data_IF_727312064006
#
_entry.id   IF_727312064006
#
_cell.length_a   1.000
_cell.length_b   1.000
_cell.length_c   1.000
_cell.angle_alpha   90.00
_cell.angle_beta   90.00
_cell.angle_gamma   90.00
#
_symmetry.space_group_name_H-M   'P 1'
#
loop_
_entity.id
_entity.type
_entity.pdbx_description
1 polymer ?
#
# COMPACT_ATOMS: atom_id res chain seq x y z
N UNK A 1 -25.02 -35.55 51.64
CA UNK A 1 -25.14 -34.06 50.82
C UNK A 1 -23.89 -33.42 50.33
N UNK A 2 -23.88 -33.71 48.56
CA UNK A 2 -22.79 -33.51 47.61
C UNK A 2 -22.73 -32.29 47.11
N UNK A 3 -22.15 -31.75 47.49
CA UNK A 3 -22.00 -30.06 46.97
C UNK A 3 -20.98 -30.05 45.16
N UNK A 4 -21.96 -29.64 44.43
CA UNK A 4 -21.44 -30.16 42.93
C UNK A 4 -20.58 -28.60 42.70
N UNK A 5 -19.60 -28.62 42.34
CA UNK A 5 -18.45 -27.54 42.22
C UNK A 5 -18.79 -27.64 40.37
N UNK A 6 -19.50 -26.41 40.31
CA UNK A 6 -19.98 -25.85 38.49
C UNK A 6 -18.86 -24.80 38.52
N UNK A 7 -18.11 -25.76 37.92
CA UNK A 7 -16.61 -24.66 37.01
C UNK A 7 -17.07 -24.11 36.03
N UNK A 8 -17.30 -23.10 35.78
CA UNK A 8 -17.55 -21.97 34.41
C UNK A 8 -16.44 -21.80 33.97
N UNK A 9 -16.56 -22.67 32.46
CA UNK A 9 -15.31 -22.38 31.70
C UNK A 9 -15.84 -21.02 31.31
N UNK A 10 -15.18 -19.91 31.13
CA UNK A 10 -14.99 -18.94 30.57
C UNK A 10 -14.06 -18.81 29.25
N UNK A 11 -14.21 -19.67 28.13
CA UNK A 11 -14.24 -19.60 26.96
C UNK A 11 -13.80 -18.11 26.02
N UNK A 12 -13.07 -17.09 26.32
CA UNK A 12 -12.79 -16.04 25.63
C UNK A 12 -12.28 -16.11 24.34
N UNK A 13 -13.04 -16.23 23.66
CA UNK A 13 -13.17 -16.26 22.05
C UNK A 13 -12.14 -15.31 21.28
N UNK A 14 -11.12 -15.11 21.64
CA UNK A 14 -10.22 -14.30 21.18
C UNK A 14 -10.16 -14.13 19.57
N UNK A 15 -11.07 -13.53 19.15
CA UNK A 15 -11.36 -13.39 17.74
C UNK A 15 -10.07 -12.84 16.83
N UNK A 16 -8.57 -13.40 17.55
CA UNK A 16 -7.74 -13.32 15.88
C UNK A 16 -8.56 -13.35 14.81
N UNK A 17 -8.25 -12.18 13.69
CA UNK A 17 -8.62 -12.41 12.51
C UNK A 17 -7.46 -12.69 11.78
N UNK A 18 -6.96 -14.76 12.14
CA UNK A 18 -6.34 -14.90 10.96
C UNK A 18 -6.78 -14.80 9.77
N UNK A 19 -6.24 -14.26 9.07
CA UNK A 19 -5.77 -14.26 7.32
C UNK A 19 -5.98 -15.64 7.16
N UNK A 20 -6.49 -16.47 6.29
CA UNK A 20 -6.53 -17.49 5.64
C UNK A 20 -5.18 -17.55 5.03
N UNK A 21 -4.11 -18.80 5.41
CA UNK A 21 -2.45 -18.30 5.11
C UNK A 21 -2.36 -18.57 3.10
N UNK A 22 -3.74 -18.93 2.31
CA UNK A 22 -3.88 -18.71 1.16
C UNK A 22 -3.54 -16.84 0.89
N UNK A 23 -4.64 -16.16 1.64
CA UNK A 23 -4.17 -14.63 1.33
C UNK A 23 -3.14 -14.06 1.75
N UNK A 24 -2.60 -14.31 2.69
CA UNK A 24 -1.51 -13.89 3.36
C UNK A 24 -0.30 -14.22 1.88
N UNK A 25 -0.13 -15.19 1.78
CA UNK A 25 0.31 -15.55 0.52
C UNK A 25 0.55 -14.85 -1.03
N UNK A 26 -0.78 -14.70 -1.24
CA UNK A 26 -1.34 -13.65 -1.89
C UNK A 26 -1.07 -12.45 -2.11
N UNK A 27 -0.95 -11.65 -0.50
CA UNK A 27 -0.58 -10.13 -0.67
C UNK A 27 0.98 -9.93 -0.82
N UNK A 28 1.85 -11.65 0.06
CA UNK A 28 2.82 -11.54 -0.28
C UNK A 28 3.76 -11.59 -1.73
N UNK A 29 3.13 -12.04 -2.90
CA UNK A 29 3.09 -12.48 -3.71
C UNK A 29 2.85 -11.32 -4.92
N UNK A 30 1.80 -10.54 -3.99
CA UNK A 30 2.19 -9.18 -4.55
C UNK A 30 3.13 -7.73 -4.36
N UNK A 31 3.38 -7.82 -3.15
CA UNK A 31 4.81 -7.20 -2.90
C UNK A 31 6.20 -7.43 -3.86
N UNK A 32 6.09 -9.01 -4.10
CA UNK A 32 6.97 -8.93 -5.02
C UNK A 32 7.19 -8.83 -6.45
N UNK A 33 5.53 -9.59 -6.89
CA UNK A 33 5.47 -8.40 -8.06
C UNK A 33 5.28 -6.86 -8.22
N UNK A 34 5.08 -6.33 -7.11
CA UNK A 34 5.66 -4.97 -7.19
C UNK A 34 7.11 -4.42 -7.52
N UNK A 35 7.99 -5.18 -6.45
CA UNK A 35 9.63 -5.29 -7.24
C UNK A 35 10.01 -5.47 -7.99
N UNK A 36 9.33 -6.56 -9.00
CA UNK A 36 9.26 -6.87 -10.14
C UNK A 36 9.30 -5.81 -10.99
N UNK A 37 8.16 -5.21 -11.33
CA UNK A 37 7.54 -4.13 -11.70
C UNK A 37 8.70 -2.90 -11.57
N UNK A 38 8.98 -2.65 -10.74
CA UNK A 38 10.18 -1.77 -10.44
C UNK A 38 11.14 -1.92 -11.10
N UNK A 39 11.60 -3.43 -11.38
CA UNK A 39 13.10 -3.44 -11.93
C UNK A 39 12.99 -3.84 -13.37
N UNK A 40 11.55 -3.32 -14.31
CA UNK A 40 11.35 -3.55 -15.34
C UNK A 40 11.67 -3.34 -16.44
N UNK A 41 12.35 -3.42 -16.92
CA UNK A 41 13.37 -2.96 -18.01
C UNK A 41 12.86 -2.01 -19.29
N UNK A 42 11.33 -2.46 -19.76
CA UNK A 42 10.74 -1.39 -20.67
C UNK A 42 9.17 -1.44 -20.60
N UNK A 43 8.32 -0.81 -21.50
CA UNK A 43 6.82 -0.69 -21.14
C UNK A 43 6.29 -1.96 -21.48
N UNK A 44 7.04 -2.44 -22.35
CA UNK A 44 6.38 -3.43 -23.17
C UNK A 44 6.76 -4.48 -22.01
N UNK A 45 7.78 -4.61 -20.95
CA UNK A 45 7.81 -5.82 -19.83
C UNK A 45 6.70 -5.47 -18.70
N UNK A 46 6.92 -3.88 -18.16
CA UNK A 46 5.59 -4.04 -17.44
C UNK A 46 4.18 -4.56 -17.60
N UNK A 47 4.06 -3.77 -19.06
CA UNK A 47 2.59 -3.98 -19.43
C UNK A 47 2.11 -5.81 -19.53
N UNK A 48 3.29 -6.43 -19.62
CA UNK A 48 3.53 -8.32 -19.48
C UNK A 48 3.27 -8.77 -18.33
N UNK A 49 3.98 -8.07 -17.51
CA UNK A 49 3.85 -8.55 -15.88
C UNK A 49 2.20 -7.90 -15.62
N UNK A 50 2.20 -6.59 -15.86
CA UNK A 50 0.77 -6.45 -15.40
C UNK A 50 -0.22 -7.41 -15.76
N UNK A 51 -0.36 -7.40 -17.07
CA UNK A 51 -1.67 -9.13 -17.69
C UNK A 51 -1.13 -10.23 -17.47
N UNK A 52 -0.03 -10.57 -17.12
CA UNK A 52 0.15 -11.79 -16.16
C UNK A 52 -0.35 -12.14 -15.23
N UNK A 53 -0.33 -10.69 -14.44
CA UNK A 53 -0.73 -10.63 -12.66
C UNK A 53 -2.09 -11.02 -12.60
N UNK A 54 -2.59 -10.35 -13.39
CA UNK A 54 -4.19 -10.25 -13.75
C UNK A 54 -4.72 -11.73 -13.67
N UNK A 55 -4.21 -11.87 -15.09
CA UNK A 55 -4.65 -13.50 -15.20
C UNK A 55 -4.67 -14.60 -13.94
N UNK A 56 -3.71 -14.06 -13.51
CA UNK A 56 -3.63 -15.09 -12.06
C UNK A 56 -3.99 -15.04 -11.20
N UNK A 57 -4.65 -13.78 -10.61
CA UNK A 57 -5.54 -13.26 -10.13
C UNK A 57 -6.78 -13.81 -10.35
N UNK A 58 -7.62 -13.85 -11.79
CA UNK A 58 -8.86 -14.16 -12.51
C UNK A 58 -8.31 -15.82 -11.85
N UNK A 59 -7.68 -16.93 -12.35
CA UNK A 59 -7.38 -18.03 -12.11
C UNK A 59 -7.39 -18.84 -10.90
N UNK A 60 -7.01 -17.81 -9.78
CA UNK A 60 -6.79 -17.87 -8.24
C UNK A 60 -8.05 -18.55 -7.69
N UNK A 61 -8.10 -19.44 -6.88
CA UNK A 61 -8.94 -20.00 -5.91
C UNK A 61 -9.75 -19.19 -4.87
N UNK A 62 -8.88 -17.72 -5.03
CA UNK A 62 -9.34 -16.75 -3.46
C UNK A 62 -10.88 -16.29 -3.98
N UNK A 63 -11.77 -15.80 -2.59
CA UNK A 63 -12.71 -16.08 -2.17
C UNK A 63 -12.55 -14.05 -2.85
N UNK A 64 -14.22 -13.63 -3.05
CA UNK A 64 -13.96 -12.20 -3.41
C UNK A 64 -13.60 -11.07 -3.11
N UNK A 65 -13.44 -10.99 -1.80
CA UNK A 65 -12.80 -9.67 -1.04
C UNK A 65 -11.07 -9.62 -1.61
N UNK A 66 -10.51 -11.39 -1.27
CA UNK A 66 -9.13 -10.98 -1.37
C UNK A 66 -8.75 -10.79 -3.22
N UNK A 67 -9.71 -11.25 -4.34
CA UNK A 67 -9.46 -10.78 -5.48
C UNK A 67 -10.11 -9.28 -6.09
N UNK A 68 -11.17 -9.03 -4.99
CA UNK A 68 -11.18 -7.37 -5.54
C UNK A 68 -9.91 -6.74 -4.66
N UNK A 69 -9.44 -6.93 -3.67
CA UNK A 69 -8.50 -6.74 -3.02
C UNK A 69 -7.14 -6.64 -4.09
N UNK A 70 -6.70 -7.76 -4.67
CA UNK A 70 -5.51 -8.01 -5.57
C UNK A 70 -5.56 -6.71 -6.72
N UNK A 71 -7.14 -7.00 -7.54
CA UNK A 71 -7.56 -6.20 -8.33
C UNK A 71 -7.47 -4.48 -8.31
N UNK A 72 -7.67 -4.37 -6.53
CA UNK A 72 -7.23 -3.03 -6.28
C UNK A 72 -5.98 -2.61 -6.32
N UNK A 73 -5.17 -3.03 -5.73
CA UNK A 73 -3.25 -3.15 -5.44
C UNK A 73 -3.14 -2.58 -6.97
N UNK A 74 -3.47 -3.94 -7.96
CA UNK A 74 -2.95 -4.00 -8.95
C UNK A 74 -3.34 -2.78 -9.92
N UNK A 75 -4.60 -2.23 -10.04
CA UNK A 75 -4.67 -0.87 -10.04
C UNK A 75 -3.96 0.57 -10.02
N UNK A 76 -3.82 0.61 -8.56
CA UNK A 76 -2.93 1.25 -8.55
C UNK A 76 -1.69 1.19 -9.03
N UNK A 77 -0.74 0.12 -9.12
CA UNK A 77 0.75 -0.12 -9.55
C UNK A 77 0.44 0.38 -11.23
N UNK A 78 -0.66 -0.23 -11.48
CA UNK A 78 -1.02 0.02 -13.51
C UNK A 78 -0.51 1.78 -13.40
N UNK A 79 -1.68 2.38 -13.12
CA UNK A 79 -1.68 3.96 -12.74
C UNK A 79 -0.42 4.52 -12.79
N UNK A 80 0.12 4.30 -11.35
CA UNK A 80 1.88 4.63 -11.07
C UNK A 80 2.53 4.51 -12.18
N UNK A 81 2.60 3.27 -12.53
CA UNK A 81 3.63 2.58 -13.88
C UNK A 81 3.06 3.33 -15.13
N UNK A 82 1.95 3.68 -15.11
CA UNK A 82 0.96 4.45 -16.71
C UNK A 82 1.88 5.86 -16.53
N UNK A 83 2.04 6.43 -15.11
CA UNK A 83 2.48 7.71 -15.15
C UNK A 83 1.34 9.15 -15.81
N UNK A 84 1.55 10.21 -15.92
CA UNK A 84 0.90 11.36 -16.47
C UNK A 84 0.61 11.28 -17.60
N UNK A 85 1.31 10.67 -18.22
CA UNK A 85 0.70 10.64 -19.86
C UNK A 85 -0.26 9.73 -20.17
N UNK A 86 -0.92 8.97 -19.52
CA UNK A 86 -2.22 8.37 -19.45
C UNK A 86 -3.00 8.82 -18.25
N UNK A 87 -3.22 9.96 -18.18
CA UNK A 87 -4.43 10.61 -17.41
C UNK A 87 -5.79 10.09 -17.74
N UNK A 88 -6.11 10.01 -18.91
CA UNK A 88 -7.82 9.64 -19.26
C UNK A 88 -7.71 8.34 -19.02
N UNK A 89 -7.17 7.41 -19.12
CA UNK A 89 -7.40 5.74 -18.57
C UNK A 89 -6.97 6.00 -17.54
N UNK A 90 -5.51 6.32 -16.99
CA UNK A 90 -5.88 5.95 -15.45
C UNK A 90 -7.06 6.27 -14.81
N UNK A 91 -7.65 7.09 -15.10
CA UNK A 91 -8.81 8.10 -14.26
C UNK A 91 -9.75 6.93 -14.55
N UNK A 92 -10.54 6.83 -15.54
CA UNK A 92 -11.36 5.61 -15.88
C UNK A 92 -11.03 4.33 -15.33
N UNK A 93 -9.51 3.76 -15.01
CA UNK A 93 -9.42 2.60 -14.38
C UNK A 93 -9.57 3.09 -12.79
N UNK A 94 -9.22 4.06 -12.24
CA UNK A 94 -9.17 4.36 -11.25
C UNK A 94 -10.70 3.97 -10.77
N UNK A 95 -11.72 5.48 -11.49
CA UNK A 95 -13.13 5.10 -11.32
C UNK A 95 -14.31 3.45 -11.07
N UNK A 96 -13.95 2.94 -12.29
CA UNK A 96 -14.05 1.86 -12.15
C UNK A 96 -13.77 0.49 -11.32
N UNK A 97 -12.66 1.11 -10.85
CA UNK A 97 -11.96 -0.05 -9.24
C UNK A 97 -12.39 0.06 -8.41
N UNK A 98 -12.56 2.25 -8.19
CA UNK A 98 -13.58 2.62 -6.94
C UNK A 98 -15.34 1.96 -6.92
N UNK A 99 -15.64 2.16 -8.09
CA UNK A 99 -17.22 1.25 -7.79
C UNK A 99 -17.16 0.20 -8.01
N UNK A 100 -16.47 -0.62 -7.85
CA UNK A 100 -16.27 -1.55 -7.52
C UNK A 100 -16.03 -2.17 -6.05
N UNK A 101 -15.29 -1.34 -5.14
CA UNK A 101 -14.81 -1.15 -4.19
C UNK A 101 -16.16 -0.60 -3.54
N UNK A 102 -16.71 0.66 -3.52
CA UNK A 102 -18.39 1.12 -3.40
C UNK A 102 -19.17 -0.38 -3.61
N UNK A 103 -19.26 -0.89 -4.46
CA UNK A 103 -20.58 -2.00 -4.58
C UNK A 103 -20.53 -3.35 -3.51
N UNK A 104 -19.12 -3.61 -3.39
CA UNK A 104 -18.69 -4.44 -2.44
C UNK A 104 -19.23 -3.90 -1.15
N UNK A 105 -18.69 -3.13 -0.63
CA UNK A 105 -19.08 -1.84 1.20
C UNK A 105 -20.49 -1.92 0.91
N UNK A 106 -21.70 -1.78 -0.38
CA UNK A 106 -22.53 -1.80 0.17
C UNK A 106 -23.59 -2.41 1.42
N UNK A 107 -23.81 -2.33 2.51
CA UNK A 107 -24.14 -2.74 3.61
C UNK A 107 -23.37 -3.02 4.70
N UNK A 108 -22.14 -2.75 4.11
CA UNK A 108 -20.78 -2.76 5.54
C UNK A 108 -20.53 -1.97 5.65
N UNK A 109 -19.73 -2.31 7.15
CA UNK A 109 -18.79 -1.43 8.21
C UNK A 109 -17.20 -1.29 7.01
N UNK A 110 -16.39 -0.64 7.65
CA UNK A 110 -15.11 -0.35 7.07
C UNK A 110 -14.38 -1.06 8.45
N UNK A 111 -14.75 -1.45 9.03
CA UNK A 111 -14.36 -2.72 10.48
C UNK A 111 -14.67 -4.07 9.97
N UNK A 112 -15.55 -4.11 9.31
CA UNK A 112 -15.66 -5.51 9.07
C UNK A 112 -15.19 -5.86 7.33
N UNK A 113 -14.36 -5.54 6.90
CA UNK A 113 -13.41 -5.81 5.71
C UNK A 113 -11.81 -5.99 6.11
N UNK A 114 -10.99 -6.08 5.34
CA UNK A 114 -9.93 -6.84 4.94
C UNK A 114 -8.64 -5.36 5.00
N UNK A 115 -7.95 -5.24 6.07
CA UNK A 115 -7.20 -4.23 6.04
C UNK A 115 -6.09 -3.92 4.72
N UNK A 116 -6.00 -4.89 3.59
CA UNK A 116 -5.70 -4.75 2.90
C UNK A 116 -6.23 -3.92 1.76
N UNK A 117 -7.58 -4.48 1.42
CA UNK A 117 -8.63 -3.49 0.62
C UNK A 117 -8.79 -2.38 1.41
N UNK A 118 -8.69 -2.21 2.72
CA UNK A 118 -9.01 -0.79 3.07
C UNK A 118 -7.83 0.53 2.66
N UNK A 119 -6.40 -0.11 2.63
CA UNK A 119 -5.66 0.78 2.05
C UNK A 119 -5.27 0.84 0.31
N UNK A 120 -5.68 -0.86 -0.12
CA UNK A 120 -5.67 -0.36 -1.39
C UNK A 120 -6.74 0.83 -2.14
N UNK A 121 -8.00 0.79 -1.67
CA UNK A 121 -9.01 1.19 -1.43
C UNK A 121 -8.31 2.69 -1.30
N UNK A 122 -7.93 3.02 -0.15
CA UNK A 122 -7.44 4.67 0.05
C UNK A 122 -6.54 5.08 -0.84
N UNK A 123 -5.25 3.94 -1.63
CA UNK A 123 -4.68 4.35 -2.35
C UNK A 123 -5.29 5.04 -3.90
N UNK A 124 -6.43 4.58 -4.05
CA UNK A 124 -7.24 4.89 -5.14
C UNK A 124 -7.67 6.07 -4.84
N UNK A 125 -8.54 6.41 -3.73
CA UNK A 125 -8.90 7.45 -3.49
C UNK A 125 -8.03 8.70 -3.68
N UNK A 126 -6.89 8.58 -2.97
CA UNK A 126 -5.68 9.39 -2.65
C UNK A 126 -5.52 9.95 -4.41
N UNK A 127 -5.47 8.91 -4.98
CA UNK A 127 -5.02 9.50 -6.22
C UNK A 127 -6.34 10.10 -7.57
N UNK A 128 -7.68 9.33 -7.15
CA UNK A 128 -9.00 9.93 -7.80
C UNK A 128 -8.93 11.82 -7.00
N UNK A 129 -8.45 11.94 -5.96
CA UNK A 129 -7.79 13.30 -5.58
C UNK A 129 -7.08 13.87 -6.33
N UNK A 130 -5.87 13.22 -6.61
CA UNK A 130 -4.91 14.39 -7.74
C UNK A 130 -5.59 14.57 -9.18
N UNK A 131 -7.14 13.94 -9.55
CA UNK A 131 -7.55 14.03 -10.59
C UNK A 131 -8.73 15.12 -10.73
N UNK A 132 -8.95 15.44 -9.57
CA UNK A 132 -10.20 16.52 -8.67
C UNK A 132 -10.12 17.74 -8.55
N UNK A 133 -10.81 18.71 -8.67
CA UNK A 133 -10.88 19.91 -7.70
C UNK A 133 -11.90 20.13 -6.84
N UNK A 134 -11.41 21.39 -6.08
CA UNK A 134 -12.54 21.61 -5.51
C UNK A 134 -12.84 21.01 -4.60
N UNK A 135 -14.56 20.85 -4.31
CA UNK A 135 -15.48 19.63 -2.96
C UNK A 135 -14.67 18.45 -3.42
N UNK A 136 -15.35 18.06 -4.72
CA UNK A 136 -14.42 16.58 -5.50
C UNK A 136 -13.51 15.83 -4.17
N UNK A 137 -12.01 17.01 -4.68
CA UNK A 137 -10.89 16.51 -4.19
C UNK A 137 -10.30 16.83 -2.38
N UNK A 138 -11.30 17.52 -2.14
CA UNK A 138 -11.32 17.49 -0.72
C UNK A 138 -12.18 15.71 0.01
N UNK A 139 -13.54 15.86 -0.44
CA UNK A 139 -13.82 15.15 -0.48
C UNK A 139 -12.90 13.06 -0.55
N UNK A 140 -12.71 13.19 -1.69
CA UNK A 140 -11.78 12.05 -2.06
C UNK A 140 -10.33 11.69 -1.19
N UNK A 141 -9.83 13.06 -1.15
CA UNK A 141 -8.59 12.90 0.27
C UNK A 141 -9.30 12.93 1.35
N UNK A 142 -10.21 13.08 2.19
CA UNK A 142 -10.47 12.83 3.43
C UNK A 142 -11.34 10.99 3.67
N UNK A 143 -11.72 10.88 2.54
CA UNK A 143 -12.40 9.23 2.51
C UNK A 143 -10.52 8.39 2.89
N UNK A 144 -9.83 8.88 1.72
CA UNK A 144 -8.42 8.10 1.55
C UNK A 144 -7.90 8.30 2.76
N UNK A 145 -7.95 9.13 3.38
CA UNK A 145 -7.65 9.29 5.16
C UNK A 145 -8.08 8.47 5.90
N UNK A 146 -9.54 8.41 6.15
CA UNK A 146 -9.95 7.68 6.32
C UNK A 146 -9.89 6.65 6.49
N UNK A 147 -10.22 5.72 5.82
CA UNK A 147 -9.65 4.59 5.02
C UNK A 147 -8.27 3.50 5.77
N UNK A 148 -7.16 4.65 5.90
CA UNK A 148 -5.90 4.48 5.76
C UNK A 148 -6.16 4.54 7.79
N UNK A 149 -6.53 5.23 8.04
CA UNK A 149 -6.69 5.18 9.81
C UNK A 149 -7.32 4.43 9.82
N UNK A 150 -8.63 3.81 9.63
CA UNK A 150 -9.42 2.68 9.76
C UNK A 150 -8.25 1.52 9.52
N UNK A 151 -7.61 1.22 8.41
CA UNK A 151 -6.82 0.19 8.62
C UNK A 151 -5.95 0.01 9.95
N UNK A 152 -5.50 1.05 9.86
CA UNK A 152 -4.24 1.40 11.32
C UNK A 152 -4.64 0.75 12.36
N UNK A 153 -6.81 1.39 12.75
CA UNK A 153 -7.17 0.97 14.07
C UNK A 153 -7.30 -0.49 14.14
N UNK A 154 -7.12 -1.21 13.21
CA UNK A 154 -7.64 -2.86 13.13
C UNK A 154 -5.78 -3.46 13.21
N UNK A 155 -5.11 -3.23 12.30
CA UNK A 155 -3.75 -3.37 12.45
C UNK A 155 -3.16 -2.13 12.79
N UNK A 156 -2.47 -1.92 14.08
CA UNK A 156 -1.33 -0.99 14.38
C UNK A 156 0.09 -1.07 13.98
N UNK A 157 0.10 -2.64 13.48
CA UNK A 157 1.63 -2.83 13.46
C UNK A 157 1.20 -3.14 11.42
N UNK A 158 0.46 -3.15 10.88
CA UNK A 158 0.50 -3.29 9.67
C UNK A 158 1.26 -2.08 8.43
N UNK A 159 2.21 -3.02 8.15
CA UNK A 159 3.68 -2.17 7.35
C UNK A 159 3.39 -1.81 6.19
N UNK A 160 2.04 -2.44 5.45
CA UNK A 160 1.76 -1.78 4.04
C UNK A 160 1.08 -0.19 4.45
N UNK A 161 -0.05 -0.48 5.38
CA UNK A 161 -0.60 0.93 6.03
C UNK A 161 -0.11 1.67 6.38
N UNK A 162 0.84 1.75 7.24
CA UNK A 162 1.98 2.77 7.48
C UNK A 162 2.81 3.22 6.03
N UNK A 163 2.98 2.46 4.55
CA UNK A 163 3.75 2.42 3.97
C UNK A 163 3.18 3.67 3.02
N UNK A 164 1.62 2.79 2.96
CA UNK A 164 0.74 3.83 1.56
C UNK A 164 0.20 5.63 2.66
N UNK A 165 -0.33 5.27 3.70
CA UNK A 165 -0.73 6.18 4.66
C UNK A 165 0.96 7.20 4.96
N UNK A 166 1.93 6.57 4.74
CA UNK A 166 3.10 7.98 5.05
C UNK A 166 3.67 8.62 3.35
N UNK A 167 2.92 7.43 2.29
CA UNK A 167 2.64 8.68 1.12
C UNK A 167 1.86 9.34 1.10
N UNK A 168 0.46 9.20 1.73
CA UNK A 168 -0.54 10.18 1.93
C UNK A 168 0.05 11.61 2.60
N UNK A 169 0.83 11.33 3.70
CA UNK A 169 0.58 12.04 4.75
C UNK A 169 1.97 13.07 3.46
N UNK A 170 3.20 12.50 2.67
CA UNK A 170 4.02 13.04 2.14
C UNK A 170 3.40 14.39 1.33
N UNK A 171 2.32 14.22 0.45
CA UNK A 171 1.52 15.07 -0.19
C UNK A 171 0.82 16.10 0.22
N UNK A 172 0.44 15.41 1.45
CA UNK A 172 -0.82 16.38 2.08
C UNK A 172 -0.19 17.55 2.94
N UNK A 173 -1.09 18.67 2.84
CA UNK A 173 -0.55 20.19 3.19
C UNK A 173 -0.84 19.79 4.64
N UNK A 174 0.08 20.57 5.25
CA UNK A 174 0.58 20.78 6.89
C UNK A 174 -0.65 20.79 7.86
N UNK A 175 -1.76 21.49 7.44
CA UNK A 175 -2.71 22.30 7.76
C UNK A 175 -3.52 20.51 7.70
N UNK A 176 -3.39 19.67 7.19
CA UNK A 176 -4.08 18.20 7.32
C UNK A 176 -3.21 17.51 8.06
N UNK A 177 -2.25 17.72 8.65
CA UNK A 177 -1.23 16.56 9.17
C UNK A 177 0.16 16.21 8.36
N UNK A 178 -0.01 16.83 7.09
CA UNK A 178 0.84 16.50 6.44
C UNK A 178 2.40 16.81 6.39
N UNK A 179 3.26 16.48 5.26
CA UNK A 179 4.77 17.07 5.02
C UNK A 179 5.67 15.77 5.11
N UNK A 180 7.25 15.83 5.04
CA UNK A 180 7.93 14.85 4.74
C UNK A 180 8.64 14.54 6.30
N UNK A 181 8.43 14.92 7.43
CA UNK A 181 8.72 15.00 8.53
C UNK A 181 7.61 14.01 9.13
N UNK A 182 5.86 14.13 8.74
CA UNK A 182 5.09 12.99 8.97
C UNK A 182 5.05 11.63 8.52
N UNK A 183 5.50 11.81 6.92
CA UNK A 183 5.66 10.83 6.22
C UNK A 183 6.73 9.74 7.13
N UNK A 184 8.01 10.55 7.41
CA UNK A 184 8.89 9.83 7.79
C UNK A 184 8.82 9.08 9.04
N UNK A 185 7.98 9.56 9.94
CA UNK A 185 7.83 8.96 10.73
C UNK A 185 6.43 7.78 10.97
N UNK A 186 5.63 7.50 9.46
CA UNK A 186 4.51 6.97 9.09
C UNK A 186 5.84 5.76 8.39
N UNK A 187 6.66 6.18 7.35
CA UNK A 187 7.43 5.12 6.72
C UNK A 187 8.86 4.38 7.49
N UNK A 188 8.93 5.29 8.72
CA UNK A 188 9.72 4.16 9.87
C UNK A 188 9.02 3.57 10.69
N UNK A 189 7.48 3.60 11.03
CA UNK A 189 6.89 2.54 11.07
C UNK A 189 6.94 1.67 10.71
N UNK A 190 6.69 1.68 9.16
CA UNK A 190 6.56 0.22 8.06
C UNK A 190 7.89 -0.47 7.99
N UNK A 191 9.16 0.37 7.97
CA UNK A 191 10.21 -0.45 8.43
C UNK A 191 10.10 -0.74 9.58
N UNK A 192 9.63 -0.77 10.68
CA UNK A 192 10.11 -1.45 12.15
C UNK A 192 9.36 -2.60 11.62
N UNK A 193 7.82 -2.29 11.46
CA UNK A 193 6.95 -3.67 11.85
C UNK A 193 6.91 -4.41 10.36
N UNK A 194 7.92 -4.20 9.65
CA UNK A 194 8.17 -4.91 8.40
C UNK A 194 8.54 -6.58 9.10
N UNK A 195 7.92 -7.65 8.34
CA UNK A 195 7.90 -8.77 9.01
C UNK A 195 8.36 -9.87 7.72
N UNK A 196 8.63 -9.29 5.85
CA UNK A 196 9.33 -10.04 4.76
C UNK A 196 10.63 -8.93 4.27
N UNK A 197 11.32 -9.84 3.85
CA UNK A 197 12.10 -8.58 3.07
C UNK A 197 11.71 -7.56 1.94
N UNK A 198 10.28 -8.28 1.36
CA UNK A 198 9.97 -7.57 0.53
C UNK A 198 9.19 -6.05 1.33
N UNK A 199 8.44 -6.17 2.32
CA UNK A 199 8.21 -5.37 3.00
C UNK A 199 9.06 -4.16 3.50
N UNK A 200 10.06 -4.88 4.20
CA UNK A 200 10.91 -3.81 4.37
C UNK A 200 11.72 -3.23 3.36
N UNK A 201 12.13 -3.61 2.20
CA UNK A 201 12.53 -3.12 0.50
C UNK A 201 11.61 -1.74 0.80
N UNK A 202 10.48 -1.98 0.04
CA UNK A 202 9.77 -1.36 -0.42
C UNK A 202 9.96 0.10 1.30
N UNK A 203 9.70 -0.21 2.20
CA UNK A 203 9.73 0.63 3.14
C UNK A 203 11.21 1.75 3.44
N UNK A 204 12.13 1.18 2.95
CA UNK A 204 13.20 1.70 2.85
C UNK A 204 13.28 2.45 1.48
N UNK A 205 13.14 2.31 0.34
CA UNK A 205 12.83 2.83 -0.28
C UNK A 205 11.86 4.08 -0.44
N UNK A 206 10.92 4.14 0.45
CA UNK A 206 9.91 5.28 0.27
C UNK A 206 10.83 6.42 1.31
N UNK A 207 11.29 5.38 2.48
CA UNK A 207 11.96 6.67 3.91
C UNK A 207 13.19 7.11 3.54
N UNK A 208 13.82 6.60 2.49
CA UNK A 208 15.11 7.22 1.62
C UNK A 208 14.48 8.30 0.60
N UNK A 209 13.25 8.31 0.33
CA UNK A 209 12.73 9.65 -0.02
C UNK A 209 11.98 11.08 0.59
N UNK A 210 11.85 10.27 2.02
CA UNK A 210 11.47 11.32 3.05
C UNK A 210 12.76 12.44 3.90
N UNK A 211 13.75 11.02 3.49
CA UNK A 211 15.45 11.59 3.92
C UNK A 211 15.63 12.60 2.67
N UNK A 212 15.14 12.82 1.30
CA UNK A 212 15.84 13.55 0.76
C UNK A 212 15.32 14.33 0.89
N UNK A 213 13.86 14.61 0.93
CA UNK A 213 12.63 15.98 0.86
C UNK A 213 13.30 16.42 2.65
N UNK A 214 13.77 16.03 3.46
CA UNK A 214 13.60 16.42 4.67
C UNK A 214 16.06 16.96 4.64
N UNK A 215 16.65 16.98 3.68
CA UNK A 215 18.00 17.11 3.18
C UNK A 215 18.72 16.38 4.08
N UNK A 216 18.57 15.13 4.15
CA UNK A 216 19.34 14.12 4.36
C UNK A 216 19.92 13.21 3.60
N UNK A 217 20.91 13.37 2.63
CA UNK A 217 20.63 12.26 1.70
C UNK A 217 21.99 11.22 2.01
N UNK A 218 22.98 11.68 3.42
CA UNK A 218 23.30 9.86 4.40
C UNK A 218 22.36 9.20 4.75
N UNK A 219 21.29 9.63 5.81
CA UNK A 219 20.59 8.62 5.80
C UNK A 219 19.54 8.02 4.66
N UNK A 220 19.41 8.74 3.49
CA UNK A 220 18.63 8.07 1.95
C UNK A 220 19.62 7.29 1.74
N UNK A 221 20.92 7.75 1.55
CA UNK A 221 21.91 6.53 1.19
C UNK A 221 21.71 5.41 2.07
N UNK A 222 21.89 4.98 2.99
CA UNK A 222 21.78 4.44 4.39
C UNK A 222 21.07 3.35 3.73
N UNK A 223 19.42 3.83 3.89
CA UNK A 223 18.13 3.07 3.62
C UNK A 223 18.51 2.58 2.29
N UNK A 224 18.46 3.01 1.05
CA UNK A 224 18.85 2.73 -0.33
C UNK A 224 19.95 1.33 0.03
N UNK A 225 21.10 0.97 0.63
CA UNK A 225 21.86 0.28 0.79
C UNK A 225 21.20 -1.21 1.17
N UNK A 226 20.18 -0.69 2.14
CA UNK A 226 20.31 -1.92 3.33
C UNK A 226 18.87 -2.60 2.02
N UNK A 227 18.06 -1.68 1.56
CA UNK A 227 17.02 -2.09 0.95
C UNK A 227 18.33 -2.75 -0.46
N UNK A 228 19.01 -2.68 -1.56
CA UNK A 228 19.94 -3.61 -2.22
C UNK A 228 20.29 -4.75 -1.33
N UNK A 229 20.75 -4.64 0.07
CA UNK A 229 21.33 -6.00 0.16
C UNK A 229 20.16 -6.87 0.33
N UNK A 230 19.11 -6.57 0.66
CA UNK A 230 18.15 -7.51 0.41
C UNK A 230 17.67 -8.19 -0.41
N UNK A 231 17.77 -7.30 -1.76
CA UNK A 231 18.08 -7.79 -3.46
C UNK A 231 18.60 -7.39 -4.21
N UNK A 232 19.68 -8.17 -3.92
CA UNK A 232 21.46 -7.65 -4.91
C UNK A 232 21.40 -7.80 -6.23
N UNK A 233 20.02 -8.10 -6.49
CA UNK A 233 19.70 -8.39 -8.09
C UNK A 233 19.41 -7.44 -8.79
N UNK A 234 18.83 -6.88 -7.74
CA UNK A 234 17.60 -5.67 -8.28
C UNK A 234 18.54 -4.19 -8.56
N UNK A 235 17.79 -3.59 -9.66
CA UNK A 235 18.32 -2.48 -10.24
C UNK A 235 18.38 -1.20 -9.88
N UNK A 236 17.03 -1.41 -9.48
CA UNK A 236 16.08 0.26 -8.62
C UNK A 236 16.26 0.94 -7.75
N UNK A 237 17.09 0.60 -6.81
CA UNK A 237 17.72 1.33 -5.56
C UNK A 237 18.63 1.96 -6.34
N UNK A 238 19.43 1.81 -7.30
CA UNK A 238 20.54 2.39 -8.09
C UNK A 238 20.05 3.46 -8.99
N UNK A 239 19.10 3.57 -9.48
CA UNK A 239 18.25 3.95 -10.62
C UNK A 239 17.66 5.33 -9.70
N UNK A 240 16.79 5.00 -8.41
CA UNK A 240 16.47 5.75 -6.99
C UNK A 240 17.47 6.61 -6.65
N UNK A 241 19.10 6.47 -6.46
CA UNK A 241 20.07 6.79 -5.73
C UNK A 241 20.61 8.05 -6.87
N UNK A 242 20.68 7.67 -8.05
CA UNK A 242 21.06 8.67 -9.03
C UNK A 242 20.04 9.44 -9.38
N UNK A 243 18.53 9.11 -9.09
CA UNK A 243 17.52 10.22 -9.15
C UNK A 243 17.73 11.74 -8.28
N UNK A 244 18.19 10.68 -6.86
CA UNK A 244 17.94 11.40 -5.28
C UNK A 244 19.58 12.29 -5.46
N UNK A 245 20.35 11.98 -6.29
CA UNK A 245 21.82 13.08 -7.02
C UNK A 245 21.58 14.02 -7.11
N UNK A 246 20.19 14.37 -8.27
CA UNK A 246 19.54 15.60 -8.72
C UNK A 246 18.91 16.09 -8.01
N UNK A 247 18.25 15.74 -7.10
CA UNK A 247 17.10 16.00 -6.08
C UNK A 247 16.03 15.29 -6.83
N UNK A 248 15.89 14.69 -7.67
CA UNK A 248 14.23 13.53 -8.22
C UNK A 248 14.03 12.89 -6.91
N UNK A 249 12.79 12.57 -6.48
CA UNK A 249 12.07 11.79 -6.19
C UNK A 249 11.38 10.77 -7.35
N UNK A 250 11.26 9.42 -7.03
CA UNK A 250 10.85 8.24 -8.09
C UNK A 250 9.42 8.77 -8.02
N UNK A 251 8.79 8.71 -6.53
CA UNK A 251 7.17 8.98 -6.93
C UNK A 251 6.97 10.05 -7.39
N UNK A 252 7.49 10.73 -7.81
CA UNK A 252 7.20 12.38 -8.38
C UNK A 252 7.35 12.15 -10.15
#
# INVERSE_FOLDING_TARGET
MKIRTVMSVFTVLLCMCVMPLCAQEAYNNFLKFKIDLYNAESKEAIQSHIEAYRKKIEASNLNEEEKLTLFTLLAVEQTDMAGKANAKQNYRLLTEQDDRCKAFMEGKKDSEVNVWLLVGWADIKSRLAGFSSGQTMYDEALRSRHLYEEALKQDKKFPQGHLSYGLWLFFAPPIAGGGADAALKAFSKAVSYSNTPEEKYLALLYRSQAYIALENPKKAAADLRAAHDLFPKETFTQLVSEGNKNGKLFFE
#
